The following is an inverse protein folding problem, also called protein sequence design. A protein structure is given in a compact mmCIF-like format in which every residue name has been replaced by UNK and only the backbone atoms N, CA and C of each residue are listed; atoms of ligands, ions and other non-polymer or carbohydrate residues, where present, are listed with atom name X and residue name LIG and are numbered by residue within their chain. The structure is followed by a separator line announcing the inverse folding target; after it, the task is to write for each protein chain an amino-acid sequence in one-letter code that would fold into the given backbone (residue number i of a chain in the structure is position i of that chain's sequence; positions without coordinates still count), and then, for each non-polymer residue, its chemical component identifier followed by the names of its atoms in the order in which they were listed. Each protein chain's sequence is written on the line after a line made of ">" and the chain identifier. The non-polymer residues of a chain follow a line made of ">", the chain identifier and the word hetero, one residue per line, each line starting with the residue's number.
data_IF_959904693038
#
_entry.id   IF_959904693038
#
_cell.length_a   1.000
_cell.length_b   1.000
_cell.length_c   1.000
_cell.angle_alpha   90.00
_cell.angle_beta   90.00
_cell.angle_gamma   90.00
#
_symmetry.space_group_name_H-M   'P 1'
#
loop_
_entity.id
_entity.type
_entity.pdbx_description
1 polymer ?
#
# COMPACT_ATOMS: atom_id res chain seq x y z
N UNK A 1 -4.52 39.63 -10.82
CA UNK A 1 -3.09 39.24 -10.83
C UNK A 1 -2.88 38.75 -11.72
N UNK A 2 -1.91 39.01 -12.86
CA UNK A 2 -1.47 37.81 -13.90
C UNK A 2 -1.07 36.73 -13.11
N UNK A 3 -1.17 35.48 -13.42
CA UNK A 3 -0.83 34.39 -13.25
C UNK A 3 0.62 34.12 -14.17
N UNK A 4 1.39 33.66 -13.53
CA UNK A 4 2.91 34.24 -14.62
C UNK A 4 2.57 32.26 -15.43
N UNK A 5 3.17 32.39 -17.09
CA UNK A 5 3.09 31.13 -17.30
C UNK A 5 4.31 30.14 -16.58
N UNK A 6 4.10 28.75 -17.22
CA UNK A 6 4.57 27.65 -16.32
C UNK A 6 6.17 27.29 -16.33
N UNK A 7 6.74 28.48 -17.32
CA UNK A 7 8.13 28.58 -17.27
C UNK A 7 8.37 29.90 -17.82
N UNK A 8 8.63 30.69 -16.99
CA UNK A 8 8.86 32.07 -16.96
C UNK A 8 9.91 32.63 -17.99
N UNK A 9 11.19 32.13 -17.43
CA UNK A 9 12.39 32.34 -18.35
C UNK A 9 12.37 31.53 -19.94
N UNK A 10 12.06 30.51 -19.61
CA UNK A 10 12.22 29.50 -21.11
C UNK A 10 10.86 30.51 -22.11
N UNK A 11 10.20 30.66 -21.58
CA UNK A 11 9.17 31.53 -22.54
C UNK A 11 9.46 33.07 -22.90
N UNK A 12 10.12 33.88 -21.89
CA UNK A 12 10.65 34.76 -22.15
C UNK A 12 12.09 34.81 -23.76
N UNK A 13 12.58 33.62 -23.15
CA UNK A 13 13.78 33.60 -24.47
C UNK A 13 13.21 33.66 -25.31
N UNK A 14 11.89 32.50 -25.75
CA UNK A 14 11.16 32.63 -27.08
C UNK A 14 10.54 33.56 -27.64
N UNK A 15 9.90 34.13 -26.57
CA UNK A 15 9.24 35.64 -27.24
C UNK A 15 10.41 36.84 -27.41
N UNK A 16 11.57 36.80 -26.90
CA UNK A 16 12.65 37.99 -26.94
C UNK A 16 12.94 37.43 -28.72
N UNK A 17 12.93 36.48 -28.68
CA UNK A 17 13.65 35.82 -30.22
C UNK A 17 12.83 35.82 -30.94
N UNK A 18 11.75 35.16 -30.79
CA UNK A 18 10.01 34.88 -32.29
C UNK A 18 9.57 36.01 -32.54
N UNK A 19 9.74 37.55 -31.37
CA UNK A 19 8.81 38.50 -31.38
C UNK A 19 9.20 39.66 -31.53
N UNK A 20 8.35 41.12 -31.94
CA UNK A 20 8.85 42.44 -31.43
C UNK A 20 8.08 43.22 -30.61
N UNK A 21 8.19 42.45 -29.63
CA UNK A 21 7.94 42.62 -27.89
C UNK A 21 8.43 43.78 -27.54
N UNK A 22 8.08 44.60 -26.84
CA UNK A 22 9.19 45.27 -25.64
C UNK A 22 9.65 45.03 -24.71
N UNK A 23 10.95 45.06 -23.91
CA UNK A 23 11.47 44.61 -22.87
C UNK A 23 10.24 44.53 -21.66
N UNK A 24 9.63 45.65 -21.55
CA UNK A 24 8.80 46.05 -20.72
C UNK A 24 7.21 45.25 -20.76
N UNK A 25 7.11 44.62 -21.57
CA UNK A 25 6.11 43.83 -21.90
C UNK A 25 6.05 42.18 -21.92
N UNK A 26 7.02 42.01 -22.28
CA UNK A 26 7.75 40.52 -21.76
C UNK A 26 7.73 40.44 -20.44
N UNK A 27 8.77 41.49 -19.58
CA UNK A 27 8.54 41.39 -18.00
C UNK A 27 7.28 41.33 -17.41
N UNK A 28 6.24 42.71 -17.87
CA UNK A 28 5.03 42.28 -17.42
C UNK A 28 4.24 40.93 -17.29
N UNK A 29 4.83 40.31 -18.63
CA UNK A 29 4.34 38.88 -19.11
C UNK A 29 4.71 37.92 -18.21
N UNK A 30 5.86 37.73 -18.08
CA UNK A 30 6.77 36.45 -17.42
C UNK A 30 7.00 36.89 -15.74
N UNK A 31 6.66 38.13 -15.43
CA UNK A 31 6.64 38.52 -13.99
C UNK A 31 8.26 38.51 -13.52
N UNK A 32 9.22 39.18 -14.52
CA UNK A 32 10.40 38.96 -14.57
C UNK A 32 10.50 40.62 -14.23
N UNK A 33 12.18 40.79 -13.82
CA UNK A 33 12.21 42.60 -14.02
C UNK A 33 12.95 43.10 -15.19
N UNK A 34 12.45 44.12 -15.95
CA UNK A 34 12.74 44.31 -17.70
C UNK A 34 14.80 43.97 -17.58
N UNK A 35 14.95 44.16 -16.80
CA UNK A 35 17.01 43.62 -16.47
C UNK A 35 17.46 42.16 -16.53
N UNK A 36 15.99 41.60 -16.34
CA UNK A 36 16.31 40.23 -16.44
C UNK A 36 16.17 40.11 -18.07
N UNK A 37 15.15 40.71 -18.72
CA UNK A 37 15.02 40.71 -20.28
C UNK A 37 16.22 40.67 -21.27
N UNK A 38 16.35 41.69 -20.64
CA UNK A 38 17.88 42.39 -21.40
C UNK A 38 18.71 41.36 -21.11
N UNK A 39 19.26 40.74 -19.97
CA UNK A 39 20.28 40.35 -19.62
C UNK A 39 19.95 38.70 -20.60
N UNK A 40 19.07 38.42 -20.62
CA UNK A 40 18.22 37.16 -21.51
C UNK A 40 18.44 37.23 -23.30
N UNK A 41 18.03 38.88 -23.46
CA UNK A 41 18.15 39.15 -24.71
C UNK A 41 20.06 39.49 -25.44
N UNK A 42 20.51 39.79 -24.29
CA UNK A 42 22.25 39.93 -24.43
C UNK A 42 22.68 38.45 -24.39
N UNK A 43 21.97 37.53 -24.12
CA UNK A 43 22.47 35.97 -23.56
C UNK A 43 23.51 35.31 -22.60
N UNK A 44 23.52 36.42 -21.67
CA UNK A 44 23.96 36.44 -20.31
C UNK A 44 23.03 35.19 -19.44
N UNK A 45 21.92 35.58 -19.52
CA UNK A 45 21.05 34.94 -18.71
C UNK A 45 20.49 33.81 -18.97
N UNK A 46 20.27 33.57 -20.52
CA UNK A 46 19.97 32.23 -20.76
C UNK A 46 20.82 31.25 -21.37
N UNK A 47 21.97 31.28 -20.78
CA UNK A 47 22.80 30.15 -21.61
C UNK A 47 22.41 28.74 -21.56
N UNK A 48 21.78 28.63 -21.84
CA UNK A 48 21.53 26.80 -22.02
C UNK A 48 20.45 26.16 -22.21
N UNK A 49 19.44 27.45 -21.52
CA UNK A 49 17.97 27.48 -21.37
C UNK A 49 17.10 27.13 -23.09
N UNK A 50 16.48 26.10 -23.49
CA UNK A 50 15.94 25.96 -25.04
C UNK A 50 14.69 26.74 -24.46
N UNK A 51 14.75 27.61 -25.47
CA UNK A 51 13.52 28.55 -25.63
C UNK A 51 11.80 28.51 -25.68
N UNK A 52 10.82 28.67 -25.07
CA UNK A 52 9.41 27.24 -24.91
C UNK A 52 8.62 27.71 -25.66
N UNK A 53 7.92 27.55 -26.33
CA UNK A 53 6.61 28.43 -27.52
C UNK A 53 5.70 28.22 -26.27
N UNK A 54 4.72 29.69 -26.25
CA UNK A 54 4.03 29.80 -25.48
C UNK A 54 2.56 29.91 -26.38
N UNK A 55 2.62 28.89 -27.84
CA UNK A 55 1.55 29.42 -28.36
C UNK A 55 1.31 28.19 -28.89
N UNK A 56 2.59 26.82 -28.59
CA UNK A 56 2.45 25.43 -28.71
C UNK A 56 1.95 24.80 -27.27
N UNK A 57 2.06 25.99 -26.59
CA UNK A 57 2.06 25.36 -24.78
C UNK A 57 0.41 25.59 -24.67
N UNK A 58 -0.26 26.19 -25.65
CA UNK A 58 -1.63 26.82 -25.22
C UNK A 58 -1.68 28.11 -24.28
N UNK A 59 -0.43 28.49 -23.80
CA UNK A 59 -0.86 30.17 -22.96
C UNK A 59 -0.80 31.62 -23.60
N UNK A 60 -0.63 31.54 -24.81
CA UNK A 60 -1.15 32.49 -25.48
C UNK A 60 -1.66 32.26 -26.84
N UNK A 61 -2.04 33.10 -27.40
CA UNK A 61 -2.76 32.73 -28.99
C UNK A 61 -1.80 33.75 -29.67
N UNK A 62 -1.91 33.61 -31.03
CA UNK A 62 -0.69 34.13 -31.68
C UNK A 62 -1.61 35.43 -32.39
N UNK A 63 -3.13 35.90 -32.17
CA UNK A 63 -3.28 36.99 -32.18
C UNK A 63 -3.22 38.06 -30.66
N UNK A 64 -2.69 37.26 -30.32
CA UNK A 64 -2.52 38.37 -28.46
C UNK A 64 -1.15 38.86 -28.98
N UNK A 65 -0.28 38.11 -29.10
CA UNK A 65 1.08 38.52 -29.62
C UNK A 65 0.71 39.66 -30.79
N UNK A 66 0.30 39.51 -32.22
CA UNK A 66 0.24 40.44 -33.06
C UNK A 66 -0.55 41.72 -32.41
N UNK A 67 -1.49 42.00 -31.81
CA UNK A 67 -1.71 42.96 -30.95
C UNK A 67 -1.15 43.76 -30.01
N UNK A 68 -0.31 43.02 -29.18
CA UNK A 68 0.92 43.29 -28.42
C UNK A 68 1.85 43.78 -29.70
N UNK A 69 2.29 43.44 -30.27
CA UNK A 69 3.58 43.64 -30.91
C UNK A 69 3.11 45.34 -31.71
N UNK A 70 1.48 45.52 -32.59
CA UNK A 70 0.93 46.61 -33.17
C UNK A 70 1.03 47.65 -31.96
N UNK A 71 0.77 47.84 -30.58
CA UNK A 71 0.73 48.73 -29.43
C UNK A 71 1.47 47.89 -28.51
N UNK A 72 2.80 48.92 -28.48
CA UNK A 72 3.91 49.02 -27.15
C UNK A 72 3.40 49.23 -26.08
N UNK A 73 1.83 49.42 -25.52
CA UNK A 73 1.32 49.74 -24.19
C UNK A 73 0.78 48.58 -24.10
N UNK A 74 0.29 47.91 -24.80
CA UNK A 74 -0.15 46.46 -24.58
C UNK A 74 0.09 45.47 -23.67
N UNK A 75 -0.47 44.99 -22.64
CA UNK A 75 -0.34 44.25 -21.51
C UNK A 75 -0.59 42.71 -22.29
N UNK A 76 -0.10 41.76 -22.35
CA UNK A 76 -0.36 40.49 -22.65
C UNK A 76 -1.39 39.66 -22.01
N UNK A 77 -2.41 39.21 -21.88
CA UNK A 77 -3.12 38.28 -21.05
C UNK A 77 -2.61 37.03 -21.51
N UNK A 78 -2.46 35.99 -20.06
CA UNK A 78 -2.42 34.76 -20.24
C UNK A 78 -4.11 33.97 -20.96
N UNK A 79 -3.62 33.06 -21.54
CA UNK A 79 -4.85 32.03 -21.95
C UNK A 79 -5.35 31.41 -20.57
N UNK A 80 -6.44 31.08 -19.76
CA UNK A 80 -6.63 30.09 -19.53
C UNK A 80 -6.85 29.05 -19.83
N UNK A 81 -6.18 28.18 -19.37
CA UNK A 81 -5.56 26.73 -20.18
C UNK A 81 -7.15 25.84 -19.73
N UNK A 82 -7.65 25.90 -21.40
CA UNK A 82 -8.92 24.73 -21.18
C UNK A 82 -9.10 23.77 -20.76
N UNK A 83 -7.83 23.05 -20.61
CA UNK A 83 -7.73 21.31 -19.51
C UNK A 83 -7.81 22.33 -18.10
N UNK A 84 -8.97 22.02 -17.43
CA UNK A 84 -8.77 22.28 -15.95
C UNK A 84 -8.59 20.48 -15.76
N UNK A 85 -7.36 20.38 -15.00
CA UNK A 85 -7.21 18.94 -14.61
C UNK A 85 -7.99 18.33 -13.78
N UNK A 86 -8.95 17.68 -14.03
CA UNK A 86 -9.94 17.63 -12.05
C UNK A 86 -9.40 17.00 -11.10
N UNK A 87 -9.46 18.01 -10.08
CA UNK A 87 -8.65 17.14 -8.83
C UNK A 87 -9.36 16.26 -8.67
N UNK A 88 -8.11 15.02 -8.19
CA UNK A 88 -8.45 13.99 -8.17
C UNK A 88 -9.69 13.75 -6.88
N UNK A 89 -10.63 13.30 -7.07
CA UNK A 89 -11.37 13.08 -6.11
C UNK A 89 -11.17 11.73 -5.14
N UNK A 90 -11.69 12.22 -3.95
CA UNK A 90 -11.48 11.40 -3.06
C UNK A 90 -11.53 10.15 -2.98
N UNK A 91 -10.80 9.05 -4.01
CA UNK A 91 -11.39 7.49 -3.76
C UNK A 91 -12.36 7.12 -2.67
N UNK A 92 -13.28 6.69 -3.03
CA UNK A 92 -14.39 6.35 -1.91
C UNK A 92 -14.00 5.28 -1.58
N UNK A 93 -14.91 4.13 -0.61
CA UNK A 93 -14.20 3.09 -0.59
C UNK A 93 -14.21 1.63 -1.80
N UNK A 94 -13.06 1.22 -2.09
CA UNK A 94 -12.62 0.32 -3.55
C UNK A 94 -13.57 -0.85 -2.97
N UNK A 95 -14.71 -1.03 -4.18
CA UNK A 95 -15.08 -2.60 -3.60
C UNK A 95 -14.61 -3.67 -3.76
N UNK A 96 -14.27 -4.52 -2.91
CA UNK A 96 -13.61 -5.76 -3.44
C UNK A 96 -14.86 -7.13 -3.79
N UNK A 97 -14.32 -7.24 -5.15
CA UNK A 97 -14.88 -8.65 -5.69
C UNK A 97 -15.61 -9.63 -4.54
N UNK A 98 -16.08 -10.55 -5.13
CA UNK A 98 -16.38 -11.62 -4.32
C UNK A 98 -15.58 -12.67 -3.81
N UNK A 99 -14.85 -13.16 -4.93
CA UNK A 99 -13.94 -13.99 -5.17
C UNK A 99 -11.88 -13.61 -3.70
N UNK A 100 -12.29 -12.22 -3.84
CA UNK A 100 -10.93 -11.77 -2.69
C UNK A 100 -11.86 -11.44 -1.74
N UNK A 101 -13.07 -11.95 -1.39
CA UNK A 101 -13.03 -11.25 -0.05
C UNK A 101 -13.05 -12.65 1.05
N UNK A 102 -12.68 -13.62 0.80
CA UNK A 102 -12.09 -14.34 1.41
C UNK A 102 -10.09 -14.49 2.05
N UNK A 103 -9.90 -13.73 1.25
CA UNK A 103 -8.35 -12.88 1.56
C UNK A 103 -8.12 -12.09 2.64
N UNK A 104 -9.41 -11.32 2.48
CA UNK A 104 -9.62 -9.93 3.39
C UNK A 104 -9.41 -10.43 5.15
N UNK A 105 -9.91 -10.90 5.44
CA UNK A 105 -9.54 -11.73 6.89
C UNK A 105 -7.89 -11.99 7.15
N UNK A 106 -7.03 -12.95 5.90
CA UNK A 106 -5.61 -12.92 5.56
C UNK A 106 -4.94 -11.71 5.95
N UNK A 107 -5.41 -10.90 4.85
CA UNK A 107 -4.78 -9.38 5.00
C UNK A 107 -4.95 -8.60 6.62
N UNK A 108 -6.23 -8.54 7.07
CA UNK A 108 -6.03 -8.14 8.41
C UNK A 108 -5.74 -8.63 9.29
N UNK A 109 -5.29 -10.00 9.41
CA UNK A 109 -4.27 -10.88 10.55
C UNK A 109 -2.42 -10.60 10.36
N UNK A 110 -2.85 -10.01 8.81
CA UNK A 110 -0.96 -9.51 8.47
C UNK A 110 -0.75 -8.18 9.45
N UNK A 111 -2.05 -6.88 8.90
CA UNK A 111 -1.88 -5.18 9.35
C UNK A 111 -1.43 -5.83 11.40
N UNK A 112 -2.76 -6.66 11.38
CA UNK A 112 -3.21 -6.72 13.12
C UNK A 112 -1.20 -7.33 13.77
N UNK A 113 -0.92 -8.75 13.14
CA UNK A 113 0.53 -8.78 13.05
C UNK A 113 1.33 -8.08 12.67
N UNK A 114 1.61 -7.30 11.95
CA UNK A 114 2.94 -6.82 11.93
C UNK A 114 3.32 -5.15 11.88
N UNK A 115 1.91 -4.92 12.38
CA UNK A 115 1.60 -3.46 12.13
C UNK A 115 0.28 -2.75 13.07
N UNK A 116 0.95 -3.00 14.30
CA UNK A 116 0.34 -2.71 16.07
C UNK A 116 -0.29 -1.45 15.64
N UNK A 117 0.57 -0.24 15.14
CA UNK A 117 0.28 0.85 15.22
C UNK A 117 -0.41 1.25 14.36
N UNK A 118 -1.17 0.55 13.39
CA UNK A 118 -2.56 1.27 12.94
C UNK A 118 -3.98 0.82 13.71
N UNK A 119 -4.41 1.87 13.72
CA UNK A 119 -6.09 2.21 14.35
C UNK A 119 -6.58 1.08 12.93
N UNK A 120 -7.91 1.03 13.64
CA UNK A 120 -8.72 0.03 13.29
C UNK A 120 -9.53 0.93 12.27
N UNK A 121 -9.47 2.54 11.80
CA UNK A 121 -9.93 3.17 10.99
C UNK A 121 -9.03 3.37 9.84
N UNK A 122 -8.09 3.25 9.91
CA UNK A 122 -7.06 3.07 9.06
C UNK A 122 -6.77 1.57 8.84
N UNK A 123 -7.30 0.37 9.04
CA UNK A 123 -7.61 -0.87 8.46
C UNK A 123 -8.83 -1.00 7.71
N UNK A 124 -9.90 -0.18 8.28
CA UNK A 124 -11.02 0.12 7.53
C UNK A 124 -10.94 0.40 6.13
N UNK A 125 -9.55 1.55 6.18
CA UNK A 125 -9.94 2.26 4.99
C UNK A 125 -9.16 1.52 3.75
N UNK A 126 -7.75 0.88 4.47
CA UNK A 126 -6.87 -0.17 3.32
C UNK A 126 -8.23 -1.49 2.81
N UNK A 127 -8.27 -1.99 3.62
CA UNK A 127 -8.95 -3.13 3.52
C UNK A 127 -10.44 -3.36 2.49
N UNK A 128 -11.09 -2.55 3.34
CA UNK A 128 -12.69 -1.75 2.83
C UNK A 128 -13.61 -3.00 3.76
N UNK A 129 -13.26 -3.27 5.24
CA UNK A 129 -13.87 -4.12 6.09
C UNK A 129 -14.39 -3.45 7.04
N UNK A 130 -15.72 -4.21 7.79
CA UNK A 130 -15.72 -3.68 9.13
C UNK A 130 -15.04 -3.85 10.67
N UNK A 131 -15.48 -2.82 11.46
CA UNK A 131 -14.90 -2.78 12.63
C UNK A 131 -15.08 -4.12 13.15
N UNK A 132 -16.08 -4.73 13.89
CA UNK A 132 -16.48 -5.57 14.06
C UNK A 132 -15.91 -7.30 13.50
N UNK A 133 -15.66 -7.06 12.37
CA UNK A 133 -15.00 -7.69 11.70
C UNK A 133 -13.46 -7.87 12.07
N UNK A 134 -12.76 -6.77 12.16
CA UNK A 134 -11.55 -6.60 12.35
C UNK A 134 -11.12 -7.32 14.32
N UNK A 135 -12.13 -6.91 15.06
CA UNK A 135 -12.08 -6.63 16.02
C UNK A 135 -12.17 -8.68 16.33
N UNK A 136 -13.17 -9.21 15.87
CA UNK A 136 -13.26 -10.69 15.38
C UNK A 136 -11.98 -11.67 15.55
N UNK A 137 -11.19 -10.97 14.59
CA UNK A 137 -9.85 -11.56 14.00
C UNK A 137 -8.98 -11.08 15.44
N UNK A 138 -9.01 -9.88 15.82
CA UNK A 138 -7.48 -9.20 16.68
C UNK A 138 -8.28 -10.62 17.83
N UNK A 139 -9.94 -11.08 18.43
CA UNK A 139 -10.17 -11.53 19.49
C UNK A 139 -10.06 -13.26 19.45
N UNK A 140 -9.62 -13.61 17.63
CA UNK A 140 -9.65 -15.18 17.02
C UNK A 140 -10.65 -15.95 17.39
N UNK A 141 -12.11 -14.80 17.05
CA UNK A 141 -13.63 -15.30 17.64
C UNK A 141 -14.48 -15.48 16.43
N UNK A 142 -13.32 -14.98 15.33
CA UNK A 142 -13.66 -15.47 13.58
C UNK A 142 -14.19 -17.04 13.28
N UNK A 143 -15.11 -17.13 12.47
CA UNK A 143 -15.53 -18.97 12.22
C UNK A 143 -14.33 -19.28 12.04
N UNK A 144 -13.53 -18.82 10.39
CA UNK A 144 -12.58 -18.98 9.78
C UNK A 144 -11.17 -19.12 10.76
N UNK A 145 -11.01 -18.42 12.05
CA UNK A 145 -9.97 -18.35 12.85
C UNK A 145 -9.08 -19.33 12.88
N UNK A 146 -9.15 -20.64 13.03
CA UNK A 146 -8.60 -21.50 12.71
C UNK A 146 -7.43 -22.14 11.65
N UNK A 147 -7.88 -21.49 10.28
CA UNK A 147 -7.09 -21.47 8.59
C UNK A 147 -6.54 -20.74 8.82
N UNK A 148 -6.69 -19.23 9.09
CA UNK A 148 -6.31 -17.91 9.00
C UNK A 148 -4.81 -18.10 8.77
N UNK A 149 -4.39 -17.22 7.47
CA UNK A 149 -2.85 -17.23 7.21
C UNK A 149 -2.38 -15.49 6.99
N UNK A 150 -1.65 -15.20 7.96
CA UNK A 150 -1.04 -13.59 7.61
C UNK A 150 -0.96 -13.47 6.01
N UNK A 151 -1.03 -12.57 5.14
CA UNK A 151 -0.60 -12.49 4.02
C UNK A 151 -0.52 -11.08 3.75
N UNK A 152 -0.12 -10.21 3.26
CA UNK A 152 -0.03 -8.72 2.78
C UNK A 152 -0.94 -8.59 2.35
N UNK A 153 -1.97 -7.56 2.50
CA UNK A 153 -2.95 -6.77 1.94
C UNK A 153 -2.31 -5.73 0.18
N UNK A 154 -1.14 -5.77 0.10
CA UNK A 154 -0.85 -5.36 -1.45
C UNK A 154 -0.62 -6.30 -2.14
N UNK A 155 -0.11 -7.59 -2.34
CA UNK A 155 -0.01 -9.08 -2.54
C UNK A 155 -1.23 -9.64 -3.05
N UNK A 156 -2.12 -9.44 -2.05
CA UNK A 156 -3.62 -9.63 -2.71
C UNK A 156 -4.45 -8.47 -3.74
N UNK A 157 -3.70 -7.48 -3.55
CA UNK A 157 -3.95 -6.41 -4.26
C UNK A 157 -5.17 -5.68 -3.48
N UNK A 158 -5.55 -5.75 -2.35
CA UNK A 158 -6.57 -5.12 -1.61
C UNK A 158 -5.90 -3.57 -1.53
N UNK A 159 -4.91 -3.13 -0.95
CA UNK A 159 -3.98 -1.44 -0.70
C UNK A 159 -3.21 -1.62 -2.16
N UNK A 160 -2.48 -0.79 -2.30
CA UNK A 160 -1.35 0.01 -2.91
C UNK A 160 -0.42 0.24 -2.24
N UNK A 161 1.05 -0.52 -2.54
CA UNK A 161 2.22 -0.05 -1.47
C UNK A 161 2.02 1.44 -0.85
N UNK A 162 1.72 2.75 -1.55
CA UNK A 162 1.64 3.78 -1.43
C UNK A 162 0.43 4.55 -0.30
N UNK A 163 -0.55 3.46 -0.47
CA UNK A 163 -1.48 3.79 0.50
C UNK A 163 -1.33 3.10 1.69
N UNK A 164 -0.70 1.92 2.04
CA UNK A 164 -0.41 1.52 3.03
C UNK A 164 0.75 2.17 4.05
N UNK A 165 1.91 2.23 2.60
CA UNK A 165 3.09 3.70 3.37
C UNK A 165 2.68 5.03 4.13
N UNK A 166 1.64 5.27 3.77
CA UNK A 166 0.97 6.62 3.95
C UNK A 166 0.71 6.68 4.96
N UNK A 167 -0.20 5.61 5.25
CA UNK A 167 -1.37 5.00 6.54
C UNK A 167 -0.52 4.58 7.71
N UNK A 168 0.86 4.16 7.50
CA UNK A 168 1.80 3.06 8.20
C UNK A 168 2.26 4.57 9.13
N UNK A 169 3.01 5.61 8.20
CA UNK A 169 3.34 6.85 8.21
C UNK A 169 2.50 8.19 9.62
N UNK A 170 1.37 7.86 9.11
CA UNK A 170 0.48 9.06 9.90
C UNK A 170 0.21 7.90 11.27
N UNK A 171 0.16 6.55 11.44
CA UNK A 171 0.27 5.74 12.12
C UNK A 171 1.05 5.88 13.67
N UNK A 172 2.22 6.19 12.81
CA UNK A 172 3.22 6.34 13.77
C UNK A 172 3.41 8.00 14.25
N UNK A 173 3.28 8.68 13.77
CA UNK A 173 2.93 10.25 13.81
C UNK A 173 1.74 10.56 15.38
N UNK A 174 0.84 9.46 15.03
CA UNK A 174 -0.14 9.53 16.35
C UNK A 174 0.21 8.74 17.21
N UNK A 175 0.98 8.13 16.80
CA UNK A 175 1.46 7.26 18.67
C UNK A 175 2.37 8.23 19.20
N UNK A 176 2.04 8.43 20.89
CA UNK A 176 3.04 9.23 21.21
C UNK A 176 4.36 8.76 21.72
N UNK A 177 5.76 9.05 21.41
CA UNK A 177 7.08 8.47 21.43
C UNK A 177 7.08 7.75 22.62
N UNK A 178 6.58 5.80 22.47
CA UNK A 178 6.78 4.88 23.64
C UNK A 178 7.68 5.43 24.47
N UNK A 179 7.16 5.23 25.89
CA UNK A 179 8.30 5.84 26.66
C UNK A 179 9.54 4.67 26.97
N UNK A 180 10.33 4.85 26.77
CA UNK A 180 11.68 4.29 26.84
C UNK A 180 12.15 3.87 27.76
N UNK A 181 11.86 2.03 27.59
CA UNK A 181 11.50 1.04 28.72
C UNK A 181 11.22 0.09 28.36
N UNK A 182 11.07 -0.48 27.01
CA UNK A 182 10.71 -1.59 26.49
C UNK A 182 11.85 -2.05 25.50
N UNK A 183 12.65 -1.94 26.06
CA UNK A 183 13.94 -2.56 24.75
C UNK A 183 14.00 -3.82 24.48
N UNK A 184 13.17 -4.06 23.49
CA UNK A 184 13.55 -4.71 22.31
C UNK A 184 13.92 -5.37 21.93
N UNK A 185 15.57 -6.04 23.01
CA UNK A 185 16.53 -6.71 22.36
C UNK A 185 17.17 -6.16 20.65
N UNK A 186 17.32 -4.94 20.69
CA UNK A 186 17.63 -4.18 19.50
C UNK A 186 19.15 -3.97 19.50
N UNK A 187 19.94 -4.76 18.60
CA UNK A 187 21.57 -4.26 18.64
C UNK A 187 21.92 -3.14 19.03
N UNK A 188 22.69 -3.02 19.86
CA UNK A 188 23.39 -1.51 20.11
C UNK A 188 23.93 -0.80 19.00
N UNK A 189 24.20 0.35 19.00
CA UNK A 189 24.65 0.89 17.63
C UNK A 189 26.07 0.54 17.32
N UNK A 190 26.42 0.58 15.99
CA UNK A 190 27.40 0.00 15.20
C UNK A 190 29.11 0.79 16.17
N UNK A 191 28.80 2.22 16.23
CA UNK A 191 29.74 2.71 17.02
C UNK A 191 30.13 1.89 18.66
N UNK A 192 28.90 1.52 18.98
CA UNK A 192 29.19 1.14 20.39
C UNK A 192 30.10 -0.51 20.12
N UNK A 193 29.51 -1.12 19.32
CA UNK A 193 29.63 -2.73 19.07
C UNK A 193 31.27 -2.99 18.45
N UNK A 194 31.17 -1.71 17.79
CA UNK A 194 33.42 -1.79 17.19
C UNK A 194 33.76 -1.23 17.61
N UNK A 195 34.05 -0.56 18.80
CA UNK A 195 34.80 0.15 19.92
C UNK A 195 36.33 -0.83 20.08
N UNK A 196 37.14 -0.49 20.66
CA UNK A 196 38.06 -1.20 20.58
C UNK A 196 37.95 -1.52 22.26
N UNK A 197 37.31 -0.87 22.92
CA UNK A 197 36.91 -0.69 23.95
C UNK A 197 35.75 -1.81 24.55
N UNK A 198 34.54 -1.96 23.72
CA UNK A 198 33.72 -2.68 23.36
C UNK A 198 33.83 -4.44 23.34
N UNK A 199 35.01 -4.19 21.95
CA UNK A 199 35.58 -5.66 21.94
C UNK A 199 36.54 -5.97 22.45
N UNK A 200 37.41 -5.00 23.29
CA UNK A 200 38.04 -5.95 24.77
C UNK A 200 37.38 -6.30 25.93
N UNK A 201 36.20 -5.27 26.20
CA UNK A 201 35.22 -5.95 27.07
C UNK A 201 34.47 -7.59 26.78
N UNK A 202 34.14 -7.41 25.40
CA UNK A 202 33.27 -8.86 24.95
C UNK A 202 34.63 -9.69 24.92
N UNK A 203 35.45 -9.57 24.70
CA UNK A 203 37.21 -10.47 24.75
C UNK A 203 37.78 -11.11 25.95
N UNK A 204 37.60 -9.54 26.95
CA UNK A 204 38.26 -9.65 28.32
C UNK A 204 36.60 -10.35 29.73
N UNK A 205 35.65 -10.27 29.11
CA UNK A 205 34.87 -11.49 29.87
C UNK A 205 34.71 -13.25 30.01
N UNK A 206 35.31 -13.49 30.66
CA UNK A 206 35.14 -15.01 31.12
C UNK A 206 33.78 -15.74 30.82
N UNK A 207 33.69 -16.53 29.93
CA UNK A 207 32.46 -17.01 29.79
C UNK A 207 31.93 -17.35 30.75
N UNK A 208 30.41 -16.95 30.77
CA UNK A 208 30.03 -17.36 32.17
C UNK A 208 29.56 -18.99 32.22
N UNK A 209 30.28 -19.33 33.91
CA UNK A 209 30.30 -20.64 33.99
C UNK A 209 29.07 -21.38 34.10
N UNK A 210 29.14 -22.11 32.61
CA UNK A 210 27.93 -23.23 32.40
C UNK A 210 27.76 -23.78 34.03
N UNK A 211 26.99 -24.13 34.59
CA UNK A 211 26.42 -24.94 35.75
C UNK A 211 27.02 -26.11 34.82
N UNK A 212 27.83 -27.11 35.60
CA UNK A 212 28.22 -27.83 35.13
C UNK A 212 27.01 -29.01 34.61
N UNK A 213 27.10 -29.65 33.34
CA UNK A 213 26.54 -30.50 33.12
C UNK A 213 27.05 -31.72 34.09
N UNK A 214 25.76 -32.29 34.36
CA UNK A 214 25.70 -33.39 35.22
C UNK A 214 26.15 -34.20 34.18
N UNK A 215 27.38 -35.00 33.92
CA UNK A 215 28.19 -35.72 33.00
C UNK A 215 26.85 -37.02 32.79
N UNK A 216 26.26 -37.03 31.74
CA UNK A 216 24.78 -37.48 31.31
C UNK A 216 25.72 -39.14 30.90
N UNK A 217 26.06 -40.10 31.99
CA UNK A 217 26.70 -41.55 31.93
C UNK A 217 25.59 -42.35 30.56
N UNK A 218 26.22 -42.05 29.16
CA UNK A 218 25.78 -42.99 28.58
C UNK A 218 25.31 -44.78 28.06
N UNK A 219 26.12 -44.47 29.39
CA UNK A 219 25.72 -46.37 29.73
C UNK A 219 24.43 -46.38 30.52
N UNK A 220 24.45 -45.63 31.26
CA UNK A 220 23.05 -45.63 32.26
C UNK A 220 21.97 -45.60 31.07
N UNK A 221 22.00 -44.89 29.85
CA UNK A 221 20.69 -44.34 28.99
C UNK A 221 20.62 -45.36 28.46
N UNK A 222 21.60 -46.54 27.76
CA UNK A 222 21.23 -47.26 26.90
C UNK A 222 20.58 -48.94 27.89
N UNK A 223 21.23 -48.69 29.06
CA UNK A 223 20.67 -49.63 30.01
C UNK A 223 19.33 -49.66 30.14
N UNK A 224 18.86 -48.56 30.53
CA UNK A 224 17.08 -48.26 30.11
C UNK A 224 16.67 -48.51 29.26
N UNK A 225 17.66 -48.17 28.25
CA UNK A 225 16.53 -48.53 26.68
C UNK A 225 16.47 -50.46 26.64
N UNK A 226 17.29 -50.87 26.97
CA UNK A 226 17.22 -52.49 26.62
C UNK A 226 16.17 -52.88 27.64
N UNK A 227 16.09 -52.28 29.20
CA UNK A 227 14.99 -52.84 29.82
C UNK A 227 13.41 -52.76 29.57
N UNK A 228 13.49 -51.64 28.17
CA UNK A 228 12.35 -51.05 28.30
C UNK A 228 11.80 -52.05 26.78
N UNK A 229 13.01 -52.99 26.08
CA UNK A 229 12.97 -53.31 25.19
C UNK A 229 12.64 -55.08 25.34
N UNK A 230 13.30 -55.58 26.53
CA UNK A 230 12.98 -56.93 26.95
C UNK A 230 11.58 -56.94 27.74
N UNK A 231 10.38 -55.73 28.11
CA UNK A 231 9.44 -55.81 28.59
C UNK A 231 8.16 -55.76 27.27
N UNK A 232 8.62 -55.86 25.82
CA UNK A 232 7.89 -56.18 24.68
C UNK A 232 7.94 -57.34 23.72
N UNK A 233 8.63 -58.46 24.16
CA UNK A 233 8.90 -60.07 23.69
C UNK A 233 8.47 -60.99 24.63
N UNK A 234 7.56 -61.69 24.85
CA UNK A 234 6.61 -62.21 23.70
C UNK A 234 5.57 -63.03 24.17
N UNK A 235 4.65 -63.73 23.62
CA UNK A 235 4.56 -64.53 22.22
C UNK A 235 3.39 -64.39 21.37
N UNK A 236 3.63 -64.91 20.36
CA UNK A 236 2.15 -65.16 19.19
C UNK A 236 1.97 -66.89 19.09
N UNK A 237 0.79 -67.08 19.01
CA UNK A 237 -0.02 -68.53 18.34
C UNK A 237 -1.30 -68.09 18.47
N UNK A 238 -2.38 -68.18 17.27
CA UNK A 238 -2.30 -69.40 16.14
C UNK A 238 -3.49 -68.75 15.40
N UNK A 239 -3.04 -69.53 14.30
CA UNK A 239 -4.16 -68.89 13.14
C UNK A 239 -6.02 -68.69 13.00
N UNK A 240 -6.72 -68.08 12.42
CA UNK A 240 -7.44 -68.44 11.35
C UNK A 240 -7.99 -67.67 10.70
N UNK A 241 -8.46 -68.35 9.35
CA UNK A 241 -8.82 -67.43 7.82
C UNK A 241 -10.17 -67.28 7.99
N UNK A 242 -11.00 -66.09 7.61
CA UNK A 242 -12.16 -65.82 7.34
C UNK A 242 -12.19 -64.88 6.44
N UNK A 243 -12.46 -64.73 5.36
CA UNK A 243 -13.04 -64.29 4.22
C UNK A 243 -13.60 -62.80 4.48
N UNK A 244 -13.62 -61.79 2.89
CA UNK A 244 -14.18 -60.95 2.46
C UNK A 244 -15.98 -60.90 3.07
N UNK A 245 -16.39 -59.83 3.52
CA UNK A 245 -17.42 -59.27 3.05
C UNK A 245 -17.72 -57.30 2.90
N UNK A 246 -17.91 -56.71 2.48
CA UNK A 246 -18.15 -55.66 2.11
C UNK A 246 -19.80 -55.66 2.35
N UNK A 247 -20.69 -54.62 2.75
CA UNK A 247 -22.01 -53.89 2.26
C UNK A 247 -21.78 -52.73 2.27
N UNK A 248 -21.76 -52.08 1.12
CA UNK A 248 -21.88 -51.28 -0.19
C UNK A 248 -22.80 -50.08 0.96
N UNK A 249 -22.90 -48.62 0.87
CA UNK A 249 -23.92 -47.66 1.00
C UNK A 249 -25.25 -47.90 0.31
N UNK A 250 -26.20 -47.45 1.85
CA UNK A 250 -27.54 -46.98 1.23
C UNK A 250 -28.20 -45.85 0.89
N UNK A 251 -27.98 -45.61 -0.57
CA UNK A 251 -29.00 -44.48 -0.83
C UNK A 251 -28.66 -45.17 -2.76
N UNK A 252 -30.68 -45.92 -2.07
CA UNK A 252 -31.46 -45.87 -2.83
C UNK A 252 -32.39 -45.79 -2.73
N UNK A 253 -33.44 -44.43 -3.33
CA UNK A 253 -34.49 -44.50 -3.88
C UNK A 253 -35.37 -43.79 -3.18
N UNK A 254 -36.01 -42.55 -3.33
CA UNK A 254 -37.40 -41.99 -4.00
C UNK A 254 -37.61 -40.99 -4.81
N UNK A 255 -37.96 -41.31 -5.96
CA UNK A 255 -38.08 -40.74 -6.95
C UNK A 255 -39.95 -40.59 -7.32
N UNK A 256 -40.85 -39.15 -7.26
CA UNK A 256 -41.75 -38.63 -7.46
C UNK A 256 -42.34 -37.71 -6.73
N UNK A 257 -42.34 -36.44 -7.63
CA UNK A 257 -43.84 -36.03 -8.27
C UNK A 257 -43.31 -34.73 -8.79
N UNK A 258 -44.07 -34.60 -9.67
CA UNK A 258 -43.65 -33.32 -10.92
C UNK A 258 -45.59 -32.78 -10.54
N UNK A 259 -45.38 -31.60 -10.17
CA UNK A 259 -46.45 -30.52 -10.36
C UNK A 259 -46.05 -29.15 -10.88
N UNK A 260 -46.56 -28.96 -11.85
CA UNK A 260 -46.90 -27.79 -12.66
C UNK A 260 -48.03 -26.88 -12.23
N UNK A 261 -47.74 -25.96 -12.04
CA UNK A 261 -49.41 -25.13 -11.45
C UNK A 261 -49.08 -23.89 -12.80
N UNK A 262 -49.56 -23.94 -13.63
CA UNK A 262 -49.74 -22.85 -14.55
C UNK A 262 -51.10 -21.66 -14.18
N UNK A 263 -51.22 -20.25 -14.22
CA UNK A 263 -51.69 -19.33 -13.78
C UNK A 263 -51.37 -18.13 -14.35
N UNK A 264 -51.48 -17.41 -15.64
CA UNK A 264 -52.67 -16.92 -15.89
C UNK A 264 -52.48 -15.77 -15.89
N UNK A 265 -52.43 -15.01 -17.34
CA UNK A 265 -52.83 -13.59 -17.58
C UNK A 265 -53.64 -13.20 -17.19
N UNK A 266 -52.97 -11.18 -16.73
CA UNK A 266 -53.59 -9.95 -16.19
C UNK A 266 -53.60 -8.66 -16.61
N UNK A 267 -53.95 -8.77 -17.86
CA UNK A 267 -54.04 -7.00 -18.51
C UNK A 267 -54.34 -6.13 -17.89
N UNK A 268 -54.13 -5.28 -18.06
CA UNK A 268 -54.81 -3.34 -17.54
C UNK A 268 -54.96 -2.67 -16.30
N UNK A 269 -54.06 -1.65 -16.21
CA UNK A 269 -54.90 -0.60 -15.92
C UNK A 269 -53.72 0.40 -15.90
N UNK A 270 -54.42 1.58 -17.36
CA UNK A 270 -53.50 2.61 -17.40
C UNK A 270 -54.30 3.93 -16.56
N UNK A 271 -53.35 4.57 -15.15
CA UNK A 271 -53.39 5.76 -15.33
C UNK A 271 -52.27 6.64 -14.57
N UNK A 272 -52.41 7.93 -15.72
CA UNK A 272 -51.58 8.98 -15.35
C UNK A 272 -52.93 10.01 -15.41
N UNK A 273 -52.50 11.00 -13.88
CA UNK A 273 -53.14 12.20 -13.63
C UNK A 273 -52.48 12.42 -12.39
N UNK A 274 -51.90 13.99 -12.65
CA UNK A 274 -51.80 15.01 -11.84
C UNK A 274 -50.83 14.81 -11.04
#
# INVERSE_FOLDING_TARGET
>A
MATPPLMPKATAVWLVDNTSLSFDQIADFCNLHPLEVKAIADGEAAQGIKGLDPVMTGQLSREEIDKAQANTGYRLKLQEAKTRVPETKRKGPRYTPVSRRQDRPNAILWLVRNHPELKDAQIMRLVGTTKPTIQAIRERTHWNSAQLTPMDPVTLGLSSQIELDMEVEKASKHLPPKPEGEVETTLLPVDETTSEDAMAAAFARPAPSQPKEEEIDADAVFAKLNSLKDSSAAPAEEAEEAEDDVPSDPFAGSSDEAKAGETADGDDESAGKS
#
